data_IF_182407007036
#
_entry.id   IF_182407007036
#
_cell.length_a   1.000
_cell.length_b   1.000
_cell.length_c   1.000
_cell.angle_alpha   90.00
_cell.angle_beta   90.00
_cell.angle_gamma   90.00
#
_symmetry.space_group_name_H-M   'P 1'
#
loop_
_entity.id
_entity.type
_entity.pdbx_description
1 polymer ?
#
# COMPACT_ATOMS: atom_id res chain seq x y z
N UNK A 1 -13.56 -4.92 28.17
CA UNK A 1 -13.08 -5.81 29.18
C UNK A 1 -11.63 -5.82 28.65
N UNK A 2 -10.45 -5.20 29.69
CA UNK A 2 -9.14 -5.39 29.46
C UNK A 2 -8.48 -6.67 29.44
N UNK A 3 -7.43 -6.68 28.51
CA UNK A 3 -6.44 -8.46 28.57
C UNK A 3 -5.44 -7.65 29.56
N UNK A 4 -4.95 -9.16 30.10
CA UNK A 4 -3.90 -8.69 31.28
C UNK A 4 -2.32 -8.38 30.45
N UNK A 5 -1.69 -8.31 30.97
CA UNK A 5 0.05 -8.21 30.54
C UNK A 5 0.57 -9.47 30.05
N UNK A 6 0.34 -10.69 30.76
CA UNK A 6 0.56 -11.82 29.85
C UNK A 6 -0.52 -11.86 29.22
N UNK A 7 -1.44 -12.18 28.61
CA UNK A 7 -2.16 -12.36 27.46
C UNK A 7 -1.60 -11.52 26.02
N UNK A 8 -1.29 -9.53 26.41
CA UNK A 8 -0.81 -9.34 25.62
C UNK A 8 0.54 -10.00 24.94
N UNK A 9 1.07 -10.33 25.93
CA UNK A 9 2.31 -10.73 25.53
C UNK A 9 2.49 -11.97 24.49
N UNK A 10 1.86 -12.88 25.06
CA UNK A 10 0.94 -13.62 24.54
C UNK A 10 0.60 -13.70 22.61
N UNK A 11 0.13 -12.92 22.60
CA UNK A 11 -0.59 -12.30 21.39
C UNK A 11 0.64 -11.72 20.56
N UNK A 12 1.37 -10.59 21.28
CA UNK A 12 2.19 -10.40 20.61
C UNK A 12 3.59 -10.87 19.76
N UNK A 13 4.05 -12.21 20.46
CA UNK A 13 4.68 -13.27 20.28
C UNK A 13 4.40 -13.84 19.33
N UNK A 14 2.83 -14.41 19.52
CA UNK A 14 2.00 -15.07 18.28
C UNK A 14 2.40 -14.15 17.18
N UNK A 15 1.98 -13.09 17.27
CA UNK A 15 1.79 -12.03 15.80
C UNK A 15 2.93 -12.35 15.45
N UNK A 16 4.23 -12.26 15.75
CA UNK A 16 5.46 -12.07 15.75
C UNK A 16 5.88 -13.12 14.99
N UNK A 17 6.01 -14.02 15.19
CA UNK A 17 5.97 -15.52 14.59
C UNK A 17 4.89 -15.58 13.58
N UNK A 18 4.11 -15.34 13.71
CA UNK A 18 3.51 -15.30 12.15
C UNK A 18 3.80 -14.31 11.18
N UNK A 19 4.77 -13.43 11.59
CA UNK A 19 5.25 -12.35 10.68
C UNK A 19 5.99 -12.37 9.65
N UNK A 20 7.25 -13.34 10.72
CA UNK A 20 8.54 -13.94 9.99
C UNK A 20 7.92 -15.36 9.25
N UNK A 21 7.41 -15.95 9.74
CA UNK A 21 6.94 -16.93 8.74
C UNK A 21 6.68 -16.51 7.25
N UNK A 22 5.48 -16.08 7.22
CA UNK A 22 4.68 -14.92 6.22
C UNK A 22 5.95 -14.75 4.97
N UNK A 23 6.94 -12.89 6.18
CA UNK A 23 8.12 -13.22 5.47
C UNK A 23 9.20 -13.76 4.66
N UNK A 24 9.06 -15.39 5.24
CA UNK A 24 10.42 -16.06 4.98
C UNK A 24 9.83 -17.00 3.87
N UNK A 25 7.97 -17.19 3.28
CA UNK A 25 7.64 -17.96 2.48
C UNK A 25 7.27 -16.67 1.68
N UNK A 26 7.09 -15.15 1.36
CA UNK A 26 7.41 -14.22 0.85
C UNK A 26 8.07 -14.49 0.37
N UNK A 27 9.35 -14.29 0.38
CA UNK A 27 11.48 -14.61 0.24
C UNK A 27 11.40 -15.75 -0.93
N UNK A 28 10.68 -16.99 -0.54
CA UNK A 28 11.21 -17.85 -0.92
C UNK A 28 10.09 -18.37 -2.34
N UNK A 29 8.79 -17.66 -2.37
CA UNK A 29 8.29 -17.77 -3.55
C UNK A 29 8.78 -17.23 -4.67
N UNK A 30 9.23 -18.41 -5.68
CA UNK A 30 9.32 -18.42 -7.00
C UNK A 30 8.49 -18.07 -7.81
N UNK A 31 9.08 -17.16 -9.14
CA UNK A 31 7.91 -17.28 -10.00
C UNK A 31 7.28 -15.33 -9.65
N UNK A 32 7.95 -14.49 -8.48
CA UNK A 32 6.71 -13.91 -8.19
C UNK A 32 6.70 -12.93 -8.88
N UNK A 33 6.70 -12.45 -9.69
CA UNK A 33 6.34 -11.37 -10.87
C UNK A 33 5.21 -12.02 -11.40
N UNK A 34 5.42 -13.33 -12.25
CA UNK A 34 3.85 -13.89 -12.46
C UNK A 34 3.20 -14.01 -11.94
N UNK A 35 3.29 -15.01 -10.47
CA UNK A 35 2.21 -14.98 -9.23
C UNK A 35 1.54 -13.46 -8.93
N UNK A 36 2.30 -12.91 -9.00
CA UNK A 36 1.71 -11.28 -8.59
C UNK A 36 0.87 -10.75 -9.93
N UNK A 37 1.15 -10.71 -11.20
CA UNK A 37 0.38 -10.33 -12.21
C UNK A 37 -0.64 -11.33 -12.30
N UNK A 38 -0.61 -12.61 -12.14
CA UNK A 38 -2.30 -13.42 -12.03
C UNK A 38 -3.05 -13.16 -10.86
N UNK A 39 -2.34 -12.59 -9.51
CA UNK A 39 -3.09 -11.43 -8.69
C UNK A 39 -3.67 -10.44 -8.88
N UNK A 40 -3.04 -9.64 -9.72
CA UNK A 40 -3.78 -8.61 -9.74
C UNK A 40 -4.80 -8.55 -10.96
N UNK A 41 -4.23 -9.20 -11.77
CA UNK A 41 -5.28 -9.05 -13.48
C UNK A 41 -6.89 -10.24 -12.52
N UNK A 42 -6.66 -11.00 -11.69
CA UNK A 42 -7.79 -11.09 -11.28
C UNK A 42 -8.92 -10.67 -10.13
N UNK A 43 -8.22 -9.51 -9.43
CA UNK A 43 -8.33 -8.20 -8.79
C UNK A 43 -9.28 -6.96 -9.65
N UNK A 44 -8.56 -6.93 -11.14
CA UNK A 44 -8.71 -5.84 -11.81
C UNK A 44 -10.25 -6.11 -12.97
N UNK A 45 -10.01 -7.92 -13.07
CA UNK A 45 -11.47 -8.55 -13.59
C UNK A 45 -12.96 -8.51 -13.35
N UNK A 46 -12.44 -8.08 -11.51
CA UNK A 46 -13.90 -8.01 -11.04
C UNK A 46 -14.50 -6.92 -10.73
N UNK A 47 -16.60 -7.52 -11.35
CA UNK A 47 -17.21 -6.22 -11.74
C UNK A 47 -17.14 -4.77 -10.74
N UNK A 48 -16.74 -5.01 -9.57
CA UNK A 48 -16.75 -4.10 -8.84
C UNK A 48 -15.02 -2.78 -9.21
N UNK A 49 -14.01 -3.82 -9.71
CA UNK A 49 -12.91 -2.92 -10.15
C UNK A 49 -13.71 -2.37 -11.52
N UNK A 50 -14.01 -2.70 -12.38
CA UNK A 50 -14.15 -2.38 -13.73
C UNK A 50 -15.55 -0.96 -13.80
N UNK A 51 -16.51 -1.18 -12.78
CA UNK A 51 -17.21 0.10 -12.54
C UNK A 51 -16.61 1.03 -11.10
N UNK A 52 -15.55 0.84 -10.85
CA UNK A 52 -15.32 2.09 -10.14
C UNK A 52 -14.62 3.47 -10.66
N UNK A 53 -14.86 4.31 -10.18
CA UNK A 53 -14.21 5.64 -10.64
C UNK A 53 -12.66 5.92 -10.31
N UNK A 54 -13.00 5.34 -8.98
CA UNK A 54 -11.63 5.51 -7.71
C UNK A 54 -11.39 4.27 -7.44
N UNK A 55 -10.13 4.06 -7.38
CA UNK A 55 -9.55 2.72 -6.45
C UNK A 55 -8.25 2.84 -5.84
N UNK A 56 -8.23 2.42 -4.30
CA UNK A 56 -7.40 2.70 -3.45
C UNK A 56 -5.78 1.65 -4.06
N UNK A 57 -4.88 1.58 -4.56
CA UNK A 57 -3.83 0.90 -4.61
C UNK A 57 -3.03 1.29 -3.61
N UNK A 58 -1.84 -0.08 -3.38
CA UNK A 58 -0.68 -0.24 -2.60
C UNK A 58 0.82 -0.10 -3.74
N UNK A 59 1.26 0.75 -3.67
CA UNK A 59 2.99 0.27 -3.89
C UNK A 59 2.95 -0.42 -3.49
N UNK A 60 3.92 -1.70 -3.81
CA UNK A 60 4.82 -2.53 -3.68
C UNK A 60 5.94 -2.39 -3.14
N UNK A 61 6.20 -2.50 -2.22
CA UNK A 61 8.21 -3.18 -1.29
C UNK A 61 8.78 -4.45 -1.24
N UNK A 62 9.86 -4.78 -1.46
CA UNK A 62 10.27 -5.41 -0.53
C UNK A 62 9.66 -7.13 -1.02
N UNK A 63 9.41 -7.94 -0.32
CA UNK A 63 9.04 -9.75 -0.74
C UNK A 63 7.23 -9.25 -0.59
N UNK A 64 6.75 -7.98 -0.97
CA UNK A 64 5.06 -8.16 -1.06
C UNK A 64 4.82 -8.22 -2.58
N UNK A 65 3.24 -8.84 -2.68
CA UNK A 65 2.83 -9.06 -4.41
C UNK A 65 3.31 -7.99 -5.06
N UNK A 66 3.66 -8.14 -6.53
CA UNK A 66 4.44 -7.11 -7.00
C UNK A 66 2.79 -6.07 -8.09
N UNK A 67 2.52 -5.20 -7.40
CA UNK A 67 1.40 -4.18 -8.05
C UNK A 67 1.85 -3.26 -8.81
N UNK A 68 2.78 -3.08 -8.74
CA UNK A 68 3.34 -1.61 -9.95
C UNK A 68 2.99 -1.62 -11.64
N UNK A 69 3.62 -2.24 -12.30
CA UNK A 69 3.53 -2.98 -13.19
C UNK A 69 2.00 -2.35 -13.74
N UNK A 70 0.97 -3.23 -13.32
CA UNK A 70 -0.07 -2.85 -13.74
C UNK A 70 -0.61 -1.65 -12.86
N UNK A 71 -0.15 -0.92 -11.65
CA UNK A 71 -0.88 0.09 -11.14
C UNK A 71 -0.11 1.70 -12.04
N UNK A 72 0.83 1.20 -12.23
CA UNK A 72 1.38 2.33 -13.25
C UNK A 72 0.66 2.37 -14.94
N UNK A 73 0.39 1.33 -15.46
CA UNK A 73 -0.13 1.50 -16.54
C UNK A 73 -2.07 1.78 -16.93
N UNK A 74 -2.67 1.82 -14.90
CA UNK A 74 -3.86 2.35 -14.71
C UNK A 74 -3.74 3.65 -14.58
N UNK A 75 -2.52 4.35 -14.14
CA UNK A 75 -2.08 5.87 -13.95
C UNK A 75 -1.63 6.57 -15.28
N UNK A 76 -1.15 5.51 -16.37
CA UNK A 76 -1.01 5.98 -17.74
C UNK A 76 -2.15 6.40 -18.50
N UNK A 77 -3.24 5.22 -18.31
CA UNK A 77 -4.35 5.28 -18.97
C UNK A 77 -5.61 6.17 -18.57
N UNK A 78 -5.33 6.77 -17.52
CA UNK A 78 -6.13 7.86 -16.84
C UNK A 78 -7.68 7.93 -16.84
N UNK A 79 -8.07 6.69 -17.06
CA UNK A 79 -9.31 6.55 -17.21
C UNK A 79 -10.48 6.43 -15.59
N UNK A 80 -9.03 6.04 -14.20
CA UNK A 80 -9.50 6.17 -13.22
C UNK A 80 -8.63 6.72 -12.55
N UNK A 81 -9.26 7.41 -11.04
CA UNK A 81 -8.36 8.09 -10.13
C UNK A 81 -8.01 7.10 -9.69
N UNK A 82 -6.88 7.19 -9.18
CA UNK A 82 -5.77 6.25 -8.40
C UNK A 82 -5.37 6.93 -7.72
N UNK A 83 -5.49 6.18 -6.23
CA UNK A 83 -5.53 6.79 -4.81
C UNK A 83 -4.09 5.85 -3.84
N UNK A 84 -2.95 6.37 -3.84
CA UNK A 84 -2.08 5.24 -2.80
C UNK A 84 -1.77 5.76 -1.65
N UNK A 85 -1.97 5.04 -0.63
CA UNK A 85 -1.66 5.11 0.91
C UNK A 85 0.00 5.93 0.95
N UNK A 86 0.01 6.76 2.41
CA UNK A 86 1.57 7.30 2.64
C UNK A 86 1.82 7.40 4.08
N UNK A 87 2.52 7.14 4.37
CA UNK A 87 2.93 7.47 6.01
C UNK A 87 2.96 9.03 6.57
N UNK A 88 2.29 9.55 6.95
CA UNK A 88 2.26 11.01 7.20
C UNK A 88 2.26 11.25 8.72
N UNK A 89 2.22 12.41 9.13
CA UNK A 89 1.60 12.83 10.70
C UNK A 89 0.63 13.76 11.18
N UNK A 90 0.18 13.26 11.80
CA UNK A 90 -0.72 14.59 12.19
C UNK A 90 -0.72 15.91 12.64
N UNK A 91 -1.67 16.90 13.49
CA UNK A 91 -0.91 18.03 14.39
C UNK A 91 -0.32 17.86 15.34
N UNK A 92 -0.13 16.61 15.83
CA UNK A 92 0.43 16.49 17.19
C UNK A 92 1.90 15.58 16.98
N UNK A 93 1.95 15.49 15.88
CA UNK A 93 2.68 14.47 15.12
C UNK A 93 3.41 12.82 14.98
N UNK A 94 1.99 13.00 15.54
CA UNK A 94 1.58 11.13 15.67
C UNK A 94 1.51 10.96 14.17
N UNK A 95 1.97 9.24 13.93
CA UNK A 95 1.62 8.89 12.62
C UNK A 95 0.40 8.81 12.21
N UNK A 96 -0.15 9.03 11.09
CA UNK A 96 -1.05 8.40 10.37
C UNK A 96 -0.82 8.02 9.19
N UNK A 97 -2.16 7.42 8.33
CA UNK A 97 -2.17 7.02 6.76
C UNK A 97 -2.55 8.64 5.98
N UNK A 98 -2.09 8.99 5.36
CA UNK A 98 -2.69 9.52 4.64
C UNK A 98 -3.28 9.04 3.11
N UNK A 99 -4.13 9.16 2.06
CA UNK A 99 -4.01 9.10 0.83
C UNK A 99 -4.03 10.26 -0.30
N UNK A 100 -3.67 9.70 -1.37
CA UNK A 100 -2.74 10.79 -2.27
C UNK A 100 -3.40 10.46 -3.80
N UNK A 101 -3.87 11.04 -4.57
CA UNK A 101 -4.18 11.13 -5.52
C UNK A 101 -2.78 11.00 -6.73
N UNK A 102 -2.62 9.56 -7.11
CA UNK A 102 -1.05 9.49 -7.49
C UNK A 102 -1.46 10.09 -9.19
N UNK A 103 -0.88 10.73 -10.07
CA UNK A 103 -1.29 11.05 -11.10
C UNK A 103 0.13 10.81 -12.19
N UNK A 104 0.97 10.25 -11.71
CA UNK A 104 2.20 10.01 -11.95
C UNK A 104 3.52 9.43 -11.18
N UNK A 105 4.15 8.72 -11.17
CA UNK A 105 4.96 8.04 -10.39
C UNK A 105 6.53 8.83 -10.16
N UNK A 106 6.61 9.89 -11.11
CA UNK A 106 7.60 10.63 -11.14
C UNK A 106 7.30 12.13 -10.05
N UNK A 107 5.88 12.35 -9.70
CA UNK A 107 5.65 12.81 -8.23
C UNK A 107 6.31 12.21 -7.04
N UNK A 108 6.32 10.92 -6.84
CA UNK A 108 6.65 10.35 -6.11
C UNK A 108 8.26 10.11 -5.48
N UNK A 109 8.80 10.31 -4.20
CA UNK A 109 10.07 9.56 -3.99
C UNK A 109 10.18 8.82 -2.84
N UNK A 110 11.66 8.36 -2.81
CA UNK A 110 11.94 6.98 -1.76
C UNK A 110 12.36 7.48 -0.26
N UNK A 111 10.99 7.28 0.11
CA UNK A 111 10.55 7.91 2.02
C UNK A 111 10.99 6.71 3.01
N UNK A 112 9.86 6.73 4.02
CA UNK A 112 10.03 5.59 5.07
C UNK A 112 10.55 4.43 4.92
N UNK A 113 10.99 3.61 5.65
CA UNK A 113 10.92 2.00 5.25
C UNK A 113 11.69 1.63 3.68
N UNK A 114 12.06 2.76 2.84
CA UNK A 114 12.14 2.55 1.63
C UNK A 114 11.38 2.67 0.53
N UNK A 115 9.95 2.98 1.24
CA UNK A 115 8.85 2.82 0.25
C UNK A 115 8.54 4.37 -0.20
N UNK A 116 8.38 4.42 -1.61
CA UNK A 116 7.68 5.51 -2.37
C UNK A 116 6.40 6.01 -1.88
N UNK A 117 6.61 7.69 -1.49
CA UNK A 117 5.47 8.16 -0.94
C UNK A 117 5.86 9.64 -1.73
N UNK A 118 4.95 10.05 -1.42
CA UNK A 118 4.63 11.90 -1.65
C UNK A 118 5.89 13.00 -1.09
N UNK A 119 6.57 13.91 -1.96
CA UNK A 119 7.63 14.72 -1.23
C UNK A 119 6.84 15.30 -0.12
N UNK A 120 7.84 15.33 1.30
CA UNK A 120 7.08 15.86 2.36
C UNK A 120 6.93 17.05 2.20
N UNK A 121 7.27 18.27 1.32
CA UNK A 121 7.09 19.44 1.65
C UNK A 121 5.57 19.79 0.80
N UNK A 122 5.23 18.36 0.49
CA UNK A 122 3.16 18.25 -0.69
C UNK A 122 2.71 18.02 0.39
N UNK A 123 3.00 17.44 1.57
CA UNK A 123 1.97 16.75 2.62
C UNK A 123 0.61 17.58 2.64
N UNK A 124 -0.53 17.24 2.65
CA UNK A 124 -1.53 17.96 2.91
C UNK A 124 -2.13 18.64 1.94
N UNK A 125 -1.34 19.04 0.66
CA UNK A 125 -1.87 20.08 -0.51
C UNK A 125 -3.23 19.02 -0.73
N UNK A 126 -4.18 19.86 -0.21
CA UNK A 126 -5.37 20.00 -0.86
C UNK A 126 -6.11 19.48 -2.02
N UNK A 127 -5.16 19.99 -3.25
CA UNK A 127 -5.42 19.54 -4.52
C UNK A 127 -5.34 17.65 -4.92
N UNK A 128 -4.10 17.09 -4.32
CA UNK A 128 -3.70 16.07 -4.38
C UNK A 128 -4.04 14.71 -3.08
N UNK A 129 -4.78 15.41 -2.00
CA UNK A 129 -4.83 14.59 -0.45
C UNK A 129 -6.21 14.11 -0.98
N UNK A 130 -6.76 12.93 -0.47
CA UNK A 130 -7.89 13.00 -0.19
C UNK A 130 -8.67 12.24 0.69
N UNK A 131 -9.65 13.16 1.77
CA UNK A 131 -10.57 12.63 2.41
C UNK A 131 -11.48 11.65 1.88
N UNK A 132 -11.11 10.23 3.10
CA UNK A 132 -12.84 8.96 2.81
C UNK A 132 -13.63 9.37 2.74
#
# INVERSE_FOLDING_TARGET
>A
MSISKEELEKIMEKKGKMRREAYDRRNAQENKDEVSAAAVEKFMALPEYEKAHTIMWYIDCRSETRTKPQLLAEVEKGEKKIIVPYCTEDENGENKLGLWHMESLEEMVVGKWNILEPPKELWGNPEKEVTP
#
